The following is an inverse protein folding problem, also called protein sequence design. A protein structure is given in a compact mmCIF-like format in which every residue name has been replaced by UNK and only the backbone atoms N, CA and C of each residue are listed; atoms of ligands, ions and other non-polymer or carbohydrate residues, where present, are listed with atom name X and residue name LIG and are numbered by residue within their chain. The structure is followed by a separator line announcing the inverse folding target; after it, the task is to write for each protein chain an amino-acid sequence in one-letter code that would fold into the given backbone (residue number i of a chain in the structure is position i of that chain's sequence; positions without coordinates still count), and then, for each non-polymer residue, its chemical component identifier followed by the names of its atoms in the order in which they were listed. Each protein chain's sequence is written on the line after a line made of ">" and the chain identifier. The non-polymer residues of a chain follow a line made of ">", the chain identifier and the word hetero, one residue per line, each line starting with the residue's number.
data_IF_744488782835
#
_entry.id   IF_744488782835
#
_cell.length_a   1.000
_cell.length_b   1.000
_cell.length_c   1.000
_cell.angle_alpha   90.00
_cell.angle_beta   90.00
_cell.angle_gamma   90.00
#
_symmetry.space_group_name_H-M   'P 1'
#
loop_
_entity.id
_entity.type
_entity.pdbx_description
1 polymer ?
#
# COMPACT_ATOMS: atom_id res chain seq x y z
N UNK A 1 4.97 -8.89 23.19
CA UNK A 1 5.71 -7.79 22.97
C UNK A 1 4.69 -6.76 21.67
N UNK A 2 3.95 -6.57 21.60
CA UNK A 2 2.61 -5.96 20.48
C UNK A 2 3.21 -5.43 19.22
N UNK A 3 4.13 -4.64 19.62
CA UNK A 3 4.75 -3.50 18.76
C UNK A 3 5.82 -4.77 17.95
N UNK A 4 6.80 -5.16 18.59
CA UNK A 4 7.59 -6.33 17.72
C UNK A 4 6.68 -6.89 16.77
N UNK A 5 5.41 -7.77 17.22
CA UNK A 5 4.86 -8.76 15.97
C UNK A 5 3.91 -7.64 14.69
N UNK A 6 3.52 -6.33 15.05
CA UNK A 6 3.18 -5.40 13.92
C UNK A 6 4.10 -5.11 13.48
N UNK A 7 5.23 -4.71 13.07
CA UNK A 7 7.05 -4.14 12.77
C UNK A 7 7.14 -5.71 12.03
N UNK A 8 7.28 -7.34 12.72
CA UNK A 8 7.55 -8.15 12.00
C UNK A 8 6.27 -8.70 10.51
N UNK A 9 5.26 -8.44 11.03
CA UNK A 9 4.27 -8.37 10.06
C UNK A 9 4.58 -7.34 8.88
N UNK A 10 4.55 -6.63 9.46
CA UNK A 10 4.68 -5.01 8.27
C UNK A 10 6.14 -5.62 7.56
N UNK A 11 7.32 -6.44 8.14
CA UNK A 11 8.56 -6.45 7.49
C UNK A 11 8.11 -7.52 6.18
N UNK A 12 7.37 -8.60 6.43
CA UNK A 12 7.10 -9.36 5.58
C UNK A 12 5.91 -8.95 4.63
N UNK A 13 4.77 -8.32 4.96
CA UNK A 13 4.08 -7.64 3.94
C UNK A 13 4.74 -6.66 3.07
N UNK A 14 5.72 -5.93 3.60
CA UNK A 14 6.30 -4.97 2.57
C UNK A 14 7.07 -6.16 1.64
N UNK A 15 8.19 -6.68 2.14
CA UNK A 15 8.98 -7.86 1.30
C UNK A 15 7.81 -8.80 -0.04
N UNK A 16 6.80 -8.91 0.45
CA UNK A 16 5.81 -9.61 -0.02
C UNK A 16 5.12 -8.48 -1.28
N UNK A 17 4.99 -7.49 -1.03
CA UNK A 17 4.65 -6.47 -1.98
C UNK A 17 5.54 -5.93 -3.01
N UNK A 18 6.96 -6.01 -2.59
CA UNK A 18 7.88 -5.39 -3.27
C UNK A 18 8.12 -6.60 -4.22
N UNK A 19 8.37 -7.90 -3.92
CA UNK A 19 8.24 -8.73 -4.69
C UNK A 19 7.44 -8.86 -5.63
N UNK A 20 6.03 -8.87 -5.26
CA UNK A 20 4.69 -8.80 -6.04
C UNK A 20 4.95 -7.40 -7.68
N UNK A 21 5.77 -6.28 -6.81
CA UNK A 21 6.34 -5.26 -8.10
C UNK A 21 7.45 -5.71 -8.86
N UNK A 22 8.28 -6.31 -8.23
CA UNK A 22 9.28 -6.62 -8.87
C UNK A 22 9.03 -7.81 -10.18
N UNK A 23 8.38 -8.97 -10.08
CA UNK A 23 7.38 -9.71 -10.67
C UNK A 23 7.27 -9.46 -11.96
N UNK A 24 6.48 -7.93 -11.66
CA UNK A 24 5.74 -7.38 -12.96
C UNK A 24 6.38 -6.22 -13.71
N UNK A 25 7.58 -6.29 -13.52
CA UNK A 25 8.19 -4.87 -14.12
C UNK A 25 9.80 -5.52 -14.61
N UNK A 26 9.23 -5.85 -16.06
CA UNK A 26 10.78 -7.16 -16.59
C UNK A 26 12.07 -6.24 -16.61
N UNK A 27 11.91 -5.11 -16.58
CA UNK A 27 12.93 -4.58 -17.23
C UNK A 27 14.36 -3.86 -15.68
N UNK A 28 15.61 -4.31 -16.15
CA UNK A 28 16.32 -4.39 -14.83
C UNK A 28 16.72 -2.43 -14.79
N UNK A 29 16.10 -1.77 -15.47
CA UNK A 29 16.50 -0.82 -15.78
C UNK A 29 15.18 0.46 -15.22
N UNK A 30 14.29 0.12 -14.73
CA UNK A 30 13.09 0.68 -14.15
C UNK A 30 12.10 0.02 -12.91
N UNK A 31 13.17 -1.08 -12.14
CA UNK A 31 12.57 -1.55 -10.92
C UNK A 31 13.21 -0.68 -9.58
N UNK A 32 14.22 0.09 -9.77
CA UNK A 32 15.64 0.51 -8.74
C UNK A 32 14.04 1.51 -8.27
N UNK A 33 13.65 2.87 -8.93
CA UNK A 33 13.23 4.14 -8.32
C UNK A 33 11.72 3.75 -7.86
N UNK A 34 11.26 2.39 -8.69
CA UNK A 34 9.78 1.93 -7.83
C UNK A 34 9.64 1.70 -6.86
N UNK A 35 10.21 0.47 -6.24
CA UNK A 35 10.64 -0.54 -5.45
C UNK A 35 11.10 0.36 -4.28
N UNK A 36 12.02 1.01 -4.69
CA UNK A 36 12.32 2.05 -3.49
C UNK A 36 11.75 2.90 -3.08
N UNK A 37 10.57 3.48 -3.69
CA UNK A 37 9.53 4.62 -2.99
C UNK A 37 8.81 3.57 -2.25
N UNK A 38 8.61 2.36 -2.69
CA UNK A 38 7.70 1.48 -1.25
C UNK A 38 8.54 1.49 -0.35
N UNK A 39 7.48 2.51 0.77
CA UNK A 39 8.24 2.13 1.99
C UNK A 39 6.84 1.69 2.58
N UNK A 40 7.30 1.36 4.07
CA UNK A 40 6.50 1.32 5.00
C UNK A 40 6.28 2.10 6.35
N UNK A 41 5.92 2.72 7.02
CA UNK A 41 5.40 3.92 7.99
C UNK A 41 4.85 3.57 9.12
N UNK A 42 5.33 3.51 10.67
CA UNK A 42 4.54 3.63 11.81
C UNK A 42 4.39 4.43 12.48
N UNK A 43 3.22 4.78 12.80
CA UNK A 43 2.73 5.78 13.92
C UNK A 43 3.02 5.82 15.34
N UNK A 44 3.12 5.74 16.27
CA UNK A 44 2.99 5.30 17.78
C UNK A 44 1.88 6.13 18.19
N UNK A 45 1.07 5.90 19.38
CA UNK A 45 0.45 6.75 20.19
C UNK A 45 0.69 6.09 21.46
N UNK A 46 0.88 6.43 22.88
CA UNK A 46 1.17 6.15 24.43
C UNK A 46 2.08 4.78 24.06
N UNK A 47 3.01 4.91 23.26
CA UNK A 47 4.17 3.84 23.35
C UNK A 47 3.53 3.03 22.21
N UNK A 48 2.00 3.09 21.39
CA UNK A 48 1.97 1.07 20.99
C UNK A 48 1.59 1.94 19.05
N UNK A 49 2.30 1.10 18.62
CA UNK A 49 1.73 1.48 16.98
C UNK A 49 -0.08 1.65 16.98
N UNK A 50 -0.63 2.88 16.49
CA UNK A 50 -1.69 3.38 16.28
C UNK A 50 -1.61 2.92 14.54
N UNK A 51 -1.01 3.38 13.58
CA UNK A 51 -1.09 3.40 12.49
C UNK A 51 -0.01 2.95 11.81
N UNK A 52 -0.45 2.11 10.42
CA UNK A 52 0.81 1.69 9.39
C UNK A 52 0.53 2.46 8.07
N UNK A 53 1.45 2.97 7.28
CA UNK A 53 1.24 3.30 6.30
C UNK A 53 2.25 3.05 5.49
N UNK A 54 1.89 2.44 3.89
CA UNK A 54 2.25 1.91 2.73
C UNK A 54 2.50 3.38 2.14
N UNK A 55 3.44 3.40 1.66
CA UNK A 55 3.72 5.01 0.87
C UNK A 55 4.59 4.57 -0.32
N UNK A 56 4.15 5.19 -1.41
CA UNK A 56 5.02 4.30 -2.63
C UNK A 56 4.60 5.93 -3.77
N UNK A 57 5.67 6.15 -4.72
CA UNK A 57 5.00 6.89 -5.71
C UNK A 57 4.08 7.03 -6.42
N UNK A 58 3.14 8.19 -6.87
CA UNK A 58 1.86 8.12 -7.20
C UNK A 58 1.67 7.28 -8.69
N UNK A 59 2.29 7.37 -9.44
CA UNK A 59 2.30 6.29 -10.63
C UNK A 59 2.01 4.97 -10.61
N UNK A 60 2.79 4.15 -9.14
CA UNK A 60 2.52 3.17 -8.91
C UNK A 60 1.08 2.84 -8.75
N UNK A 61 0.39 3.69 -8.85
CA UNK A 61 -0.98 3.16 -8.42
C UNK A 61 -1.90 3.48 -9.80
N UNK A 62 -1.04 4.22 -11.00
CA UNK A 62 -1.48 3.63 -12.11
C UNK A 62 -1.33 2.77 -12.83
N UNK A 63 0.22 2.36 -12.44
CA UNK A 63 0.26 0.85 -12.70
C UNK A 63 -0.52 -1.05 -11.90
N UNK A 64 -0.91 0.03 -10.44
CA UNK A 64 -1.91 -1.01 -10.27
C UNK A 64 -3.49 -1.19 -10.78
N UNK A 65 -3.95 0.17 -11.22
CA UNK A 65 -5.30 0.46 -11.52
C UNK A 65 -5.18 -0.18 -13.57
N UNK A 66 -3.99 0.33 -13.99
CA UNK A 66 -3.96 0.02 -15.41
C UNK A 66 -4.57 1.88 -16.17
N UNK A 67 -4.50 2.85 -15.31
CA UNK A 67 -4.64 3.96 -15.74
C UNK A 67 -3.36 4.79 -16.38
N UNK A 68 -3.71 5.60 -17.20
CA UNK A 68 -2.79 6.03 -18.14
C UNK A 68 -3.32 7.13 -18.92
N UNK A 69 -2.39 8.09 -19.65
CA UNK A 69 -2.75 8.50 -20.86
C UNK A 69 -3.39 8.93 -21.76
N UNK A 70 -4.87 9.35 -21.49
CA UNK A 70 -6.29 9.42 -21.93
C UNK A 70 -6.97 8.15 -21.21
N UNK A 71 -6.98 7.85 -20.64
CA UNK A 71 -7.19 6.50 -19.82
C UNK A 71 -7.45 6.62 -18.59
N UNK A 72 -8.32 7.38 -17.56
CA UNK A 72 -8.39 7.19 -15.96
C UNK A 72 -9.55 6.62 -15.68
N UNK A 73 -9.41 6.20 -14.67
CA UNK A 73 -10.94 6.15 -13.81
C UNK A 73 -12.56 6.96 -13.75
N UNK A 74 -12.89 6.60 -12.76
CA UNK A 74 -14.01 7.62 -13.03
C UNK A 74 -13.94 8.94 -12.04
N UNK A 75 -12.99 8.50 -11.07
CA UNK A 75 -12.32 9.72 -10.14
C UNK A 75 -11.32 10.47 -10.67
N UNK A 76 -11.01 11.62 -11.01
CA UNK A 76 -9.55 12.26 -11.14
C UNK A 76 -8.64 12.35 -10.17
N UNK A 77 -7.46 12.63 -10.58
CA UNK A 77 -6.41 13.47 -9.36
C UNK A 77 -5.91 14.82 -9.89
N UNK A 78 -5.95 15.49 -8.90
CA UNK A 78 -4.73 16.69 -8.55
C UNK A 78 -3.04 16.43 -8.67
N UNK A 79 -2.48 16.78 -8.66
CA UNK A 79 -0.99 17.27 -8.29
C UNK A 79 -0.45 18.29 -9.01
N UNK A 80 0.97 18.48 -7.76
CA UNK A 80 1.96 19.24 -8.24
C UNK A 80 2.77 19.07 -8.86
N UNK A 81 3.33 19.21 -9.70
CA UNK A 81 5.04 18.78 -10.60
C UNK A 81 5.98 19.23 -9.61
N UNK A 82 7.64 18.57 -10.24
CA UNK A 82 8.89 19.23 -9.64
C UNK A 82 8.66 20.91 -9.79
N UNK A 83 8.04 20.89 -11.33
CA UNK A 83 8.39 23.19 -11.38
C UNK A 83 6.96 23.69 -10.48
N UNK A 84 6.77 22.87 -9.60
CA UNK A 84 5.18 23.90 -8.94
C UNK A 84 4.14 24.06 -9.71
N UNK A 85 3.82 23.45 -10.91
CA UNK A 85 2.59 23.99 -11.28
C UNK A 85 1.49 22.58 -11.16
N UNK A 86 0.41 22.93 -11.05
CA UNK A 86 -0.97 22.44 -10.25
C UNK A 86 -1.08 21.29 -11.87
N UNK A 87 -1.31 20.50 -11.98
CA UNK A 87 -2.11 19.84 -12.87
C UNK A 87 -3.12 18.93 -12.09
N UNK A 88 -4.23 18.61 -13.28
CA UNK A 88 -5.16 17.91 -12.79
C UNK A 88 -5.49 16.40 -14.16
N UNK A 89 -6.09 15.75 -13.57
CA UNK A 89 -6.56 14.67 -14.73
C UNK A 89 -7.99 15.28 -15.73
N UNK A 90 -7.47 15.12 -16.94
CA UNK A 90 -7.89 15.37 -18.35
C UNK A 90 -9.45 14.93 -18.49
N UNK A 91 -10.55 15.62 -17.80
CA UNK A 91 -11.90 15.38 -17.64
C UNK A 91 -12.41 13.93 -19.29
N UNK A 92 -11.71 14.29 -20.01
CA UNK A 92 -11.72 13.85 -21.65
C UNK A 92 -11.47 12.12 -21.40
N UNK A 93 -10.66 12.26 -20.15
CA UNK A 93 -9.70 10.56 -20.29
C UNK A 93 -10.83 10.25 -18.88
N UNK A 94 -11.48 10.60 -18.08
CA UNK A 94 -12.37 10.06 -17.07
C UNK A 94 -13.36 8.63 -17.59
N UNK A 95 -13.83 7.41 -16.90
CA UNK A 95 -14.05 6.55 -17.43
C UNK A 95 -13.69 5.72 -18.58
N UNK A 96 -12.48 5.70 -18.88
CA UNK A 96 -11.59 5.07 -19.54
C UNK A 96 -11.07 3.99 -19.42
N UNK A 97 -11.28 3.23 -18.07
CA UNK A 97 -10.17 2.59 -17.29
C UNK A 97 -10.40 1.64 -18.11
N UNK A 98 -8.97 1.29 -18.46
CA UNK A 98 -9.77 -0.30 -19.10
C UNK A 98 -9.99 0.24 -20.72
N UNK A 99 -10.06 0.72 -21.51
CA UNK A 99 -10.26 0.83 -22.91
C UNK A 99 -8.51 1.08 -23.64
N UNK A 100 -7.49 1.03 -22.74
CA UNK A 100 -6.33 1.70 -23.09
C UNK A 100 -5.62 0.60 -23.53
N UNK A 101 -4.22 0.23 -24.27
CA UNK A 101 -3.36 -0.44 -24.40
C UNK A 101 -2.82 -0.93 -22.91
N UNK A 102 -2.90 -0.29 -21.83
CA UNK A 102 -2.19 -0.96 -20.89
C UNK A 102 -3.61 -1.09 -19.62
N UNK A 103 -2.42 -2.38 -19.57
CA UNK A 103 -3.18 -3.28 -18.41
C UNK A 103 -2.78 -3.16 -17.04
N UNK A 104 -3.98 -3.56 -16.21
CA UNK A 104 -3.51 -3.37 -14.87
C UNK A 104 -2.21 -4.38 -14.17
N UNK A 105 -1.86 -3.87 -13.21
CA UNK A 105 -0.85 -4.93 -12.50
C UNK A 105 -1.06 -5.12 -11.32
N UNK A 106 -1.51 -5.88 -10.44
CA UNK A 106 -2.35 -5.84 -9.46
C UNK A 106 -0.93 -6.17 -8.16
N UNK A 107 -0.16 -5.06 -7.91
CA UNK A 107 0.83 -5.77 -7.56
C UNK A 107 0.95 -5.64 -5.41
N UNK A 108 -0.25 -4.89 -5.03
CA UNK A 108 -0.32 -3.63 -4.28
C UNK A 108 -1.37 -4.80 -3.71
N UNK A 109 -2.91 -4.83 -4.14
CA UNK A 109 -4.34 -5.29 -3.04
C UNK A 109 -4.22 -6.70 -2.68
N UNK A 110 -3.16 -7.98 -3.92
CA UNK A 110 -3.57 -8.74 -3.81
C UNK A 110 -2.42 -9.34 -2.49
N UNK A 111 -1.49 -8.55 -2.23
CA UNK A 111 -1.13 -8.94 -1.04
C UNK A 111 -1.43 -8.14 0.44
N UNK A 112 -1.68 -7.26 0.01
CA UNK A 112 -2.62 -6.49 1.17
C UNK A 112 -3.86 -7.27 2.03
N UNK A 113 -4.59 -8.28 0.83
CA UNK A 113 -5.55 -8.77 1.12
C UNK A 113 -5.55 -10.77 1.57
N UNK A 114 -4.21 -10.69 1.48
CA UNK A 114 -3.23 -12.00 2.07
C UNK A 114 -2.93 -11.62 3.66
N UNK A 115 -2.48 -10.14 3.59
CA UNK A 115 -1.77 -9.91 4.97
C UNK A 115 -2.59 -9.56 6.43
N UNK A 116 -3.67 -8.68 6.34
CA UNK A 116 -4.31 -7.69 6.69
C UNK A 116 -5.15 -8.59 7.75
N UNK A 117 -5.74 -9.69 7.18
CA UNK A 117 -6.55 -10.68 8.16
C UNK A 117 -5.53 -11.44 8.81
N UNK A 118 -3.95 -11.86 8.38
CA UNK A 118 -3.71 -12.24 9.37
C UNK A 118 -3.05 -11.06 10.54
N UNK A 119 -3.27 -9.44 10.39
CA UNK A 119 -2.95 -8.63 11.66
C UNK A 119 -3.98 -8.75 12.64
N UNK A 120 -5.09 -8.96 11.85
CA UNK A 120 -6.17 -9.00 12.68
C UNK A 120 -6.74 -10.00 13.81
N UNK A 121 -6.26 -11.24 13.30
CA UNK A 121 -5.84 -12.41 14.26
C UNK A 121 -5.05 -12.34 15.65
N UNK A 122 -3.54 -11.48 15.10
CA UNK A 122 -2.92 -11.80 15.90
C UNK A 122 -3.41 -10.08 17.05
N UNK A 123 -4.28 -9.43 16.39
CA UNK A 123 -4.69 -8.48 17.14
C UNK A 123 -5.52 -9.44 18.29
N UNK A 124 -6.20 -9.91 17.87
CA UNK A 124 -7.83 -10.56 18.15
C UNK A 124 -6.74 -11.30 19.84
N UNK A 125 -5.62 -11.87 19.34
CA UNK A 125 -5.03 -12.79 20.33
C UNK A 125 -4.75 -11.94 21.21
N UNK A 126 -3.57 -10.68 21.24
CA UNK A 126 -3.25 -9.89 22.13
C UNK A 126 -4.54 -9.36 23.37
N UNK A 127 -5.65 -8.76 22.82
CA UNK A 127 -6.78 -8.58 23.22
C UNK A 127 -7.44 -9.26 24.19
N UNK A 128 -7.37 -10.92 23.68
CA UNK A 128 -7.49 -11.99 24.57
C UNK A 128 -6.53 -12.35 25.56
N UNK A 129 -5.67 -11.86 25.31
CA UNK A 129 -4.41 -12.15 26.65
C UNK A 129 -4.30 -10.95 27.62
N UNK A 130 -4.97 -9.96 26.86
CA UNK A 130 -4.73 -8.74 28.05
C UNK A 130 -6.17 -8.86 28.93
N UNK A 131 -7.54 -9.44 28.41
CA UNK A 131 -8.82 -9.41 29.07
C UNK A 131 -8.13 -10.89 30.16
N UNK A 132 -7.80 -11.80 29.49
CA UNK A 132 -7.47 -12.99 30.70
C UNK A 132 -6.51 -12.73 31.75
N UNK A 133 -5.68 -11.77 31.63
CA UNK A 133 -4.81 -11.60 32.96
C UNK A 133 -5.34 -10.27 33.71
N UNK A 134 -6.31 -9.70 32.96
CA UNK A 134 -7.37 -8.25 34.04
C UNK A 134 -8.28 -9.23 35.08
N UNK A 135 -8.71 -10.55 34.19
CA UNK A 135 -9.86 -11.37 35.21
C UNK A 135 -8.68 -12.21 36.52
N UNK A 136 -7.13 -12.35 35.93
CA UNK A 136 -6.90 -12.90 37.30
C UNK A 136 -6.08 -12.45 38.01
N UNK A 137 -6.25 -10.77 38.28
CA UNK A 137 -5.74 -9.95 38.85
C UNK A 137 -7.00 -9.27 39.70
N UNK A 138 -8.74 -10.11 39.68
CA UNK A 138 -9.37 -9.78 40.87
C UNK A 138 -9.24 -11.13 41.84
#
# INVERSE_FOLDING_TARGET
>A
MWNNRIKAWGGETITSIKGSYAAMVTSTQQTGEGENSIKIRYKQDYGQIETITFKFHRYLAFLHKGAGKGVAGSKGSTWTTKSGQKKSTNPKSLGKLGTGKRKAKEWLNPQLDRAVPKLADQLLEEKWDGAMKALQLQ
#
